data_IF_098208587729
#
_entry.id   IF_098208587729
#
_cell.length_a   1.000
_cell.length_b   1.000
_cell.length_c   1.000
_cell.angle_alpha   90.00
_cell.angle_beta   90.00
_cell.angle_gamma   90.00
#
_symmetry.space_group_name_H-M   'P 1'
#
loop_
_entity.id
_entity.type
_entity.pdbx_description
1 polymer ?
#
# COMPACT_ATOMS: atom_id res chain seq x y z
N UNK A 1 -12.62 -36.24 20.44
CA UNK A 1 -12.03 -34.72 21.42
C UNK A 1 -11.11 -34.20 20.33
N UNK A 2 -11.67 -32.79 20.24
CA UNK A 2 -12.12 -31.81 20.82
C UNK A 2 -13.04 -30.41 20.16
N UNK A 3 -13.85 -29.56 20.37
CA UNK A 3 -14.74 -28.54 20.06
C UNK A 3 -15.13 -28.12 18.80
N UNK A 4 -16.33 -28.44 18.15
CA UNK A 4 -16.87 -28.02 17.83
C UNK A 4 -17.26 -26.68 18.72
N UNK A 5 -16.66 -25.68 18.43
CA UNK A 5 -17.14 -24.31 19.25
C UNK A 5 -18.84 -23.76 19.23
N UNK A 6 -19.43 -23.66 20.24
CA UNK A 6 -20.72 -23.09 20.62
C UNK A 6 -21.14 -22.18 19.73
N UNK A 7 -21.95 -22.44 18.75
CA UNK A 7 -23.01 -20.94 18.90
C UNK A 7 -24.80 -21.16 19.02
N UNK A 8 -25.14 -21.11 20.42
CA UNK A 8 -26.47 -20.83 19.99
C UNK A 8 -26.98 -19.88 18.85
N UNK A 9 -28.41 -19.80 18.42
CA UNK A 9 -28.95 -19.16 17.36
C UNK A 9 -29.26 -18.18 17.57
N UNK A 10 -29.42 -17.58 18.80
CA UNK A 10 -29.74 -16.20 19.44
C UNK A 10 -29.06 -15.41 18.83
N UNK A 11 -29.63 -14.84 17.80
CA UNK A 11 -29.11 -13.44 17.10
C UNK A 11 -28.30 -13.47 16.12
N UNK A 12 -28.60 -14.92 15.40
CA UNK A 12 -27.94 -15.14 14.20
C UNK A 12 -29.21 -14.33 12.99
N UNK A 13 -28.92 -14.03 11.56
CA UNK A 13 -29.70 -13.19 10.17
C UNK A 13 -29.54 -14.30 9.13
N UNK A 14 -31.07 -14.30 8.80
CA UNK A 14 -31.13 -15.21 7.54
C UNK A 14 -31.24 -14.41 6.64
N UNK A 15 -30.28 -14.61 5.32
CA UNK A 15 -31.18 -14.00 4.19
C UNK A 15 -31.28 -14.85 2.64
N UNK A 16 -32.68 -14.63 2.54
CA UNK A 16 -33.42 -15.47 1.38
C UNK A 16 -34.00 -15.18 0.22
N UNK A 17 -33.75 -15.48 -0.83
CA UNK A 17 -34.42 -14.98 -1.79
C UNK A 17 -33.53 -13.70 -2.55
N UNK A 18 -32.36 -14.17 -2.63
CA UNK A 18 -31.23 -13.43 -3.62
C UNK A 18 -30.89 -14.05 -4.36
N UNK A 19 -29.91 -13.41 -5.24
CA UNK A 19 -28.90 -14.18 -6.62
C UNK A 19 -27.26 -14.00 -6.08
N UNK A 20 -26.82 -14.61 -5.04
CA UNK A 20 -25.69 -15.02 -3.98
C UNK A 20 -24.87 -15.45 -5.37
N UNK A 21 -23.36 -14.74 -5.02
CA UNK A 21 -22.38 -15.14 -5.92
C UNK A 21 -21.50 -15.64 -4.57
N UNK A 22 -21.04 -17.06 -4.33
CA UNK A 22 -19.92 -17.64 -3.52
C UNK A 22 -18.58 -17.83 -3.82
N UNK A 23 -18.59 -17.47 -5.38
CA UNK A 23 -17.10 -17.87 -5.55
C UNK A 23 -16.41 -19.34 -5.35
N UNK A 24 -17.25 -19.86 -5.13
CA UNK A 24 -16.91 -22.03 -4.86
C UNK A 24 -17.33 -22.13 -6.11
N UNK A 25 -16.36 -23.02 -7.00
CA UNK A 25 -16.39 -23.59 -7.98
C UNK A 25 -17.25 -24.70 -8.32
N UNK A 26 -17.67 -25.34 -6.82
CA UNK A 26 -19.01 -26.51 -7.11
C UNK A 26 -20.18 -26.37 -6.40
N UNK A 27 -20.13 -24.78 -5.83
CA UNK A 27 -21.74 -23.89 -5.77
C UNK A 27 -21.51 -22.62 -5.97
N UNK A 28 -21.23 -22.13 -7.22
CA UNK A 28 -21.10 -20.86 -7.14
C UNK A 28 -21.98 -19.94 -7.30
N UNK A 29 -23.27 -20.32 -6.87
CA UNK A 29 -24.51 -19.44 -6.67
C UNK A 29 -25.41 -20.07 -5.78
N UNK A 30 -26.19 -19.23 -4.74
CA UNK A 30 -26.88 -19.53 -3.92
C UNK A 30 -28.37 -18.70 -4.02
N UNK A 31 -29.49 -18.93 -3.80
CA UNK A 31 -30.34 -18.13 -3.15
C UNK A 31 -30.53 -17.53 -1.86
N UNK A 32 -29.61 -18.26 -0.77
CA UNK A 32 -29.95 -18.19 0.60
C UNK A 32 -28.62 -18.26 1.23
N UNK A 33 -28.37 -17.29 2.31
CA UNK A 33 -27.08 -17.94 3.40
C UNK A 33 -27.95 -17.31 4.95
N UNK A 34 -27.56 -17.79 5.90
CA UNK A 34 -27.39 -16.88 7.37
C UNK A 34 -26.06 -17.28 7.76
N UNK A 35 -26.17 -15.76 8.46
CA UNK A 35 -25.06 -14.96 9.22
C UNK A 35 -24.80 -15.13 10.51
N UNK A 36 -23.75 -15.65 11.35
CA UNK A 36 -23.92 -15.86 12.47
C UNK A 36 -23.63 -14.48 13.45
N UNK A 37 -23.99 -14.37 14.63
CA UNK A 37 -23.28 -13.26 15.19
C UNK A 37 -21.80 -12.36 14.85
N UNK A 38 -21.01 -13.45 15.00
CA UNK A 38 -19.56 -13.36 15.38
C UNK A 38 -19.21 -12.72 13.08
N UNK A 39 -20.08 -12.94 12.49
CA UNK A 39 -20.38 -12.07 10.79
C UNK A 39 -19.71 -13.10 9.92
N UNK A 40 -19.38 -14.95 10.64
CA UNK A 40 -19.52 -15.79 9.57
C UNK A 40 -20.90 -16.29 8.76
N UNK A 41 -20.34 -16.47 7.71
CA UNK A 41 -21.79 -17.62 7.16
C UNK A 41 -21.76 -19.02 7.74
N UNK A 42 -22.78 -19.00 8.40
CA UNK A 42 -23.09 -20.94 9.20
C UNK A 42 -23.57 -21.45 8.01
N UNK A 43 -24.26 -21.30 7.33
CA UNK A 43 -25.08 -22.07 6.05
C UNK A 43 -24.95 -21.24 4.68
N UNK A 44 -24.91 -21.38 3.28
CA UNK A 44 -25.58 -21.10 2.45
C UNK A 44 -25.67 -21.83 1.64
N UNK A 45 -27.02 -22.06 1.02
CA UNK A 45 -27.96 -22.71 0.56
C UNK A 45 -29.53 -22.36 -0.16
N UNK A 46 -29.88 -23.51 -0.57
CA UNK A 46 -31.84 -22.94 -1.17
C UNK A 46 -32.48 -22.01 -0.09
N UNK A 47 -33.00 -21.55 -0.78
CA UNK A 47 -34.23 -21.09 0.50
C UNK A 47 -34.89 -21.96 0.79
N UNK A 48 -36.01 -22.97 0.66
CA UNK A 48 -36.55 -24.19 1.90
C UNK A 48 -35.47 -24.41 2.55
N UNK A 49 -34.05 -25.04 2.38
CA UNK A 49 -32.78 -25.27 3.97
C UNK A 49 -32.94 -23.94 4.56
N UNK A 50 -32.94 -22.95 4.44
CA UNK A 50 -32.34 -21.75 5.04
C UNK A 50 -34.29 -21.08 5.76
N UNK A 51 -35.07 -21.15 5.20
CA UNK A 51 -36.29 -20.96 5.95
C UNK A 51 -36.85 -22.09 6.70
N UNK A 52 -36.25 -23.36 6.97
CA UNK A 52 -36.29 -24.80 7.25
C UNK A 52 -35.34 -24.64 9.16
N UNK A 53 -34.34 -23.65 8.96
CA UNK A 53 -33.46 -23.48 9.90
C UNK A 53 -34.17 -22.31 10.41
N UNK A 54 -34.49 -20.92 9.70
CA UNK A 54 -35.75 -19.89 9.79
C UNK A 54 -36.78 -20.72 11.27
N UNK A 55 -37.28 -21.70 10.78
CA UNK A 55 -38.74 -21.80 11.11
C UNK A 55 -37.99 -22.63 12.79
N UNK A 56 -36.93 -23.36 12.67
CA UNK A 56 -36.71 -24.08 14.10
C UNK A 56 -35.96 -23.14 15.22
N UNK A 57 -35.02 -22.11 14.46
CA UNK A 57 -34.57 -21.53 15.33
C UNK A 57 -35.48 -20.07 15.33
N UNK A 58 -35.90 -19.63 15.14
CA UNK A 58 -36.75 -18.41 14.94
C UNK A 58 -35.99 -17.20 14.88
N UNK A 59 -34.89 -17.29 13.89
CA UNK A 59 -34.17 -16.19 13.24
C UNK A 59 -35.33 -15.14 12.74
N UNK A 60 -34.23 -13.96 12.57
CA UNK A 60 -34.43 -13.31 11.67
C UNK A 60 -34.29 -13.24 10.56
N UNK A 61 -35.20 -12.57 9.57
CA UNK A 61 -35.23 -12.87 7.84
C UNK A 61 -35.30 -11.76 7.37
N UNK A 62 -34.12 -11.68 6.32
CA UNK A 62 -34.00 -10.50 5.43
C UNK A 62 -34.34 -10.90 3.57
N UNK A 63 -35.63 -10.56 3.29
CA UNK A 63 -35.57 -11.30 1.83
C UNK A 63 -34.87 -9.56 0.97
N UNK A 64 -34.38 -10.20 0.05
CA UNK A 64 -33.29 -10.04 -0.71
C UNK A 64 -33.49 -9.80 -1.69
N UNK A 65 -35.04 -9.65 -2.11
CA UNK A 65 -35.91 -9.19 -3.81
C UNK A 65 -35.05 -9.68 -4.65
N UNK A 66 -34.31 -10.85 -4.97
CA UNK A 66 -33.55 -11.26 -6.00
C UNK A 66 -32.40 -10.13 -6.55
N UNK A 67 -32.19 -9.47 -5.46
CA UNK A 67 -31.03 -8.31 -5.23
C UNK A 67 -29.47 -9.26 -5.46
N UNK A 68 -28.68 -9.28 -6.14
CA UNK A 68 -27.38 -9.32 -6.49
C UNK A 68 -26.55 -9.22 -5.21
N UNK A 69 -25.67 -10.40 -4.49
CA UNK A 69 -24.42 -10.53 -3.70
C UNK A 69 -23.65 -10.95 -4.37
N UNK A 70 -22.29 -10.38 -3.90
CA UNK A 70 -21.50 -10.51 -4.00
C UNK A 70 -20.12 -11.15 -2.51
N UNK A 71 -19.12 -11.47 -2.25
CA UNK A 71 -18.33 -11.24 -1.62
C UNK A 71 -17.75 -9.63 -1.45
N UNK A 72 -17.29 -9.08 -0.35
CA UNK A 72 -16.61 -7.63 -0.28
C UNK A 72 -15.53 -7.72 -0.91
N UNK A 73 -14.93 -6.61 -1.94
CA UNK A 73 -13.95 -6.68 -2.34
C UNK A 73 -12.56 -6.56 -1.26
N UNK A 74 -11.94 -7.21 -1.96
CA UNK A 74 -10.79 -7.06 -1.16
C UNK A 74 -9.42 -6.20 -2.07
N UNK A 75 -9.22 -4.96 -1.41
CA UNK A 75 -8.16 -4.67 -2.18
C UNK A 75 -6.59 -5.00 -2.06
N UNK A 76 -5.95 -5.73 -2.73
CA UNK A 76 -4.73 -6.65 -2.81
C UNK A 76 -3.52 -5.56 -2.58
N UNK A 77 -3.42 -4.18 -2.87
CA UNK A 77 -2.67 -3.04 -2.63
C UNK A 77 -2.83 -2.01 -2.71
N UNK A 78 -3.04 -1.05 -1.23
CA UNK A 78 -3.18 0.54 -1.04
C UNK A 78 -2.20 0.91 -0.01
N UNK A 79 -2.66 2.70 -0.05
CA UNK A 79 -1.71 3.01 0.94
C UNK A 79 -3.10 4.03 1.16
N UNK A 80 -3.60 3.23 2.32
CA UNK A 80 -5.12 3.43 2.81
C UNK A 80 -4.61 5.21 3.54
N UNK A 81 -3.71 4.92 4.62
CA UNK A 81 -3.36 6.05 5.23
C UNK A 81 -2.69 7.00 4.22
N UNK A 82 -1.76 6.80 3.92
CA UNK A 82 -1.53 8.28 2.77
C UNK A 82 -2.87 8.74 2.11
N UNK A 83 -3.14 8.24 1.22
CA UNK A 83 -4.07 8.13 0.16
C UNK A 83 -5.16 8.93 0.72
N UNK A 84 -5.76 8.89 2.43
CA UNK A 84 -6.85 9.60 2.86
C UNK A 84 -6.52 10.70 3.53
N UNK A 85 -4.53 11.03 4.23
CA UNK A 85 -4.05 12.25 4.30
C UNK A 85 -4.40 13.28 3.50
N UNK A 86 -3.65 12.60 1.86
CA UNK A 86 -3.77 13.37 0.86
C UNK A 86 -5.43 14.25 0.77
N UNK A 87 -6.64 12.98 0.61
CA UNK A 87 -7.07 13.64 0.67
C UNK A 87 -8.36 14.90 1.78
N UNK A 88 -7.47 14.48 2.47
CA UNK A 88 -8.02 15.30 3.69
C UNK A 88 -7.44 16.62 3.90
N UNK A 89 -5.90 16.79 3.55
CA UNK A 89 -4.67 17.62 3.86
C UNK A 89 -4.11 18.25 2.47
N UNK A 90 -4.26 17.65 1.23
CA UNK A 90 -3.60 18.08 0.25
C UNK A 90 -4.50 19.34 -0.47
N UNK A 91 -4.17 20.21 -0.92
CA UNK A 91 -5.17 20.62 -2.14
C UNK A 91 -4.84 19.98 -3.56
N UNK A 92 -5.78 19.93 -3.81
CA UNK A 92 -6.08 19.84 -5.98
C UNK A 92 -5.39 21.20 -6.50
N UNK A 93 -4.50 21.65 -6.96
CA UNK A 93 -3.82 22.25 -7.79
C UNK A 93 -4.59 22.28 -9.21
N UNK A 94 -5.03 21.44 -9.56
CA UNK A 94 -5.62 20.94 -10.72
C UNK A 94 -4.50 20.53 -11.43
N UNK A 95 -4.95 19.77 -12.55
CA UNK A 95 -4.00 18.77 -13.38
C UNK A 95 -3.38 19.57 -14.58
N UNK A 96 -4.03 21.02 -15.08
CA UNK A 96 -3.60 22.35 -16.07
C UNK A 96 -2.37 22.81 -15.05
N UNK A 97 -2.17 22.64 -13.92
CA UNK A 97 -1.00 24.12 -13.15
C UNK A 97 0.01 23.81 -14.30
N UNK A 98 0.52 25.23 -14.05
CA UNK A 98 1.83 25.16 -14.92
C UNK A 98 3.04 26.24 -13.85
N UNK A 99 4.32 26.71 -14.78
CA UNK A 99 4.69 27.60 -13.70
C UNK A 99 4.07 29.07 -13.44
N UNK A 100 3.18 29.36 -13.84
CA UNK A 100 2.43 30.86 -14.07
C UNK A 100 1.24 31.05 -13.03
N UNK A 101 0.14 29.33 -13.12
CA UNK A 101 -0.62 29.59 -11.96
C UNK A 101 -0.34 28.51 -10.80
N UNK A 102 0.80 27.58 -10.59
CA UNK A 102 1.14 27.16 -9.46
C UNK A 102 1.29 27.50 -8.16
N UNK A 103 1.50 28.90 -8.14
CA UNK A 103 1.77 29.11 -6.67
C UNK A 103 0.37 29.87 -6.59
N UNK A 104 -0.28 30.39 -7.44
CA UNK A 104 -1.95 30.58 -7.37
C UNK A 104 -2.41 29.74 -6.73
N UNK A 105 -2.77 28.30 -7.30
CA UNK A 105 -3.11 27.81 -6.68
C UNK A 105 -3.23 27.34 -5.73
N UNK A 106 -1.68 27.71 -4.62
CA UNK A 106 -1.54 27.13 -3.51
C UNK A 106 -2.76 27.90 -2.75
N UNK A 107 -3.65 26.80 -1.90
CA UNK A 107 -4.88 27.88 -1.28
C UNK A 107 -3.89 28.54 0.16
N UNK A 108 -2.68 27.36 0.97
CA UNK A 108 -2.12 27.55 1.65
C UNK A 108 -0.95 26.94 1.39
N UNK A 109 0.40 27.80 1.65
CA UNK A 109 1.55 27.39 2.04
C UNK A 109 2.16 26.77 2.60
N UNK A 110 1.39 25.90 4.07
CA UNK A 110 1.91 24.63 4.38
C UNK A 110 0.93 23.97 4.09
N UNK A 111 0.95 23.55 2.82
CA UNK A 111 -0.08 22.21 2.43
C UNK A 111 0.89 21.76 1.53
N UNK A 112 1.22 20.43 1.87
CA UNK A 112 1.89 19.58 0.90
C UNK A 112 0.32 19.06 -0.34
N UNK A 113 1.19 19.48 -1.61
CA UNK A 113 -0.33 19.84 -2.82
C UNK A 113 0.20 19.08 -3.77
N UNK A 114 -0.75 18.78 -4.64
CA UNK A 114 -0.33 17.56 -5.92
C UNK A 114 -0.40 18.26 -7.05
N UNK A 115 0.69 18.77 -8.06
CA UNK A 115 0.69 18.69 -9.80
C UNK A 115 0.95 17.79 -10.36
N UNK A 116 0.54 17.87 -11.84
CA UNK A 116 0.88 16.86 -12.30
C UNK A 116 1.48 17.57 -13.52
N UNK A 117 2.61 16.40 -14.16
CA UNK A 117 3.64 16.88 -14.97
C UNK A 117 3.48 18.45 -16.15
N UNK A 118 4.05 19.19 -15.84
CA UNK A 118 4.08 21.37 -16.17
C UNK A 118 3.91 20.44 -17.75
N UNK A 119 2.51 20.97 -18.40
CA UNK A 119 2.48 21.31 -19.99
C UNK A 119 3.33 21.72 -20.54
N UNK A 120 3.72 23.00 -19.81
CA UNK A 120 4.93 23.80 -20.76
C UNK A 120 6.12 23.78 -20.11
N UNK A 121 6.58 22.90 -19.28
CA UNK A 121 7.94 23.21 -18.70
C UNK A 121 8.53 22.28 -17.35
N UNK A 122 9.70 22.52 -17.26
CA UNK A 122 10.59 21.84 -16.29
C UNK A 122 10.25 22.43 -14.80
N UNK A 123 9.72 21.74 -14.06
CA UNK A 123 9.40 21.81 -12.75
C UNK A 123 10.48 22.78 -11.77
N UNK A 124 10.20 24.50 -11.20
CA UNK A 124 11.72 24.94 -10.95
C UNK A 124 10.87 25.54 -9.48
N UNK A 125 11.35 25.55 -8.74
CA UNK A 125 11.57 26.51 -7.61
C UNK A 125 11.41 28.01 -7.77
N UNK A 126 11.44 28.41 -8.92
CA UNK A 126 11.10 30.12 -9.18
C UNK A 126 10.03 30.45 -9.21
N UNK A 127 9.05 29.24 -10.05
CA UNK A 127 7.38 29.37 -9.87
C UNK A 127 6.82 29.77 -8.31
N UNK A 128 7.51 29.04 -7.23
CA UNK A 128 7.04 28.85 -5.70
C UNK A 128 7.86 30.25 -4.83
N UNK A 129 9.10 30.59 -4.95
CA UNK A 129 9.90 31.37 -4.66
C UNK A 129 9.34 32.61 -4.35
N UNK A 130 8.74 33.23 -5.63
CA UNK A 130 7.98 34.93 -5.90
C UNK A 130 7.11 35.43 -4.74
N UNK A 131 6.10 34.09 -4.34
CA UNK A 131 5.07 34.10 -3.59
C UNK A 131 5.26 33.73 -2.31
N UNK A 132 6.17 32.85 -2.23
CA UNK A 132 6.59 31.72 -0.91
C UNK A 132 7.88 32.03 -0.83
N UNK A 133 8.78 33.56 -0.70
CA UNK A 133 10.11 33.23 -0.69
C UNK A 133 10.33 32.60 0.87
N UNK A 134 9.84 32.59 2.14
CA UNK A 134 10.29 32.49 3.34
C UNK A 134 9.39 31.55 3.76
N UNK A 135 8.75 30.82 2.81
CA UNK A 135 8.01 29.68 3.30
C UNK A 135 7.97 28.45 2.68
N UNK A 136 8.17 27.36 3.54
CA UNK A 136 8.41 26.09 3.02
C UNK A 136 7.68 25.82 2.06
N UNK A 137 7.33 25.36 1.18
CA UNK A 137 6.17 24.90 0.12
C UNK A 137 7.17 23.46 -0.14
N UNK A 138 6.04 22.12 -0.45
CA UNK A 138 5.97 21.22 -0.74
C UNK A 138 5.09 20.77 -1.93
N UNK A 139 5.20 20.38 -3.17
CA UNK A 139 4.63 19.86 -3.86
C UNK A 139 4.68 18.66 -4.51
N UNK A 140 3.83 17.37 -4.13
CA UNK A 140 4.31 16.46 -4.52
C UNK A 140 3.45 16.39 -6.42
N UNK A 141 4.15 15.37 -7.08
CA UNK A 141 3.76 15.24 -8.53
C UNK A 141 2.79 14.24 -8.39
N UNK A 142 1.94 13.64 -9.32
CA UNK A 142 0.72 12.75 -9.06
C UNK A 142 1.00 11.50 -9.02
N UNK A 143 2.22 10.95 -9.28
CA UNK A 143 2.38 9.76 -9.32
C UNK A 143 2.67 9.48 -7.83
N UNK A 144 3.61 10.70 -7.29
CA UNK A 144 4.01 10.45 -5.77
C UNK A 144 4.98 9.99 -5.29
N UNK A 145 5.74 9.48 -6.60
CA UNK A 145 7.31 9.83 -6.19
C UNK A 145 8.26 10.61 -6.81
N UNK A 146 7.86 12.01 -7.14
CA UNK A 146 8.47 13.13 -7.27
C UNK A 146 7.85 14.05 -6.39
N UNK A 147 8.77 14.94 -6.01
CA UNK A 147 8.34 16.48 -5.34
C UNK A 147 8.60 17.40 -5.81
N UNK A 148 8.59 18.95 -5.52
CA UNK A 148 9.03 20.05 -6.09
C UNK A 148 8.78 21.17 -4.73
N UNK A 149 10.16 21.73 -4.84
CA UNK A 149 10.39 22.33 -3.53
C UNK A 149 10.73 23.64 -3.97
N UNK A 150 10.27 25.01 -3.27
CA UNK A 150 10.84 25.98 -3.46
C UNK A 150 12.60 25.77 -2.63
N UNK A 151 12.99 27.17 -2.81
CA UNK A 151 14.08 27.61 -2.27
C UNK A 151 13.94 26.93 -0.37
N UNK A 152 12.81 28.08 0.22
CA UNK A 152 13.02 27.86 1.30
C UNK A 152 13.03 26.47 2.48
N UNK A 153 12.46 25.32 1.50
CA UNK A 153 12.23 24.41 1.60
C UNK A 153 13.18 23.06 1.39
N UNK A 154 14.10 23.48 0.50
CA UNK A 154 15.33 22.59 0.07
C UNK A 154 16.56 23.33 1.20
N UNK A 155 16.72 24.71 1.84
CA UNK A 155 17.04 25.28 2.85
C UNK A 155 16.67 24.52 4.08
N UNK A 156 15.23 24.64 4.40
CA UNK A 156 15.21 23.49 5.99
C UNK A 156 15.54 22.53 6.08
N UNK A 157 15.57 21.50 4.61
CA UNK A 157 15.66 19.99 4.90
C UNK A 157 17.24 19.96 4.91
N UNK A 158 18.24 21.12 4.50
CA UNK A 158 19.42 21.01 4.90
C UNK A 158 19.86 20.45 3.29
N UNK A 159 19.01 20.87 2.07
CA UNK A 159 19.89 20.05 0.70
C UNK A 159 20.20 21.65 0.62
N UNK A 160 21.46 21.19 0.33
CA UNK A 160 22.48 22.17 -0.56
C UNK A 160 23.06 21.57 -1.52
N UNK A 161 22.82 22.53 -2.77
CA UNK A 161 23.50 22.47 -4.27
C UNK A 161 25.02 22.18 -4.05
N UNK A 162 25.67 22.23 -3.32
CA UNK A 162 27.22 21.94 -3.33
C UNK A 162 27.48 20.65 -2.78
N UNK A 163 26.76 20.31 -1.92
CA UNK A 163 27.10 19.39 -1.16
C UNK A 163 26.32 17.84 -1.37
N UNK A 164 25.44 18.14 -1.61
CA UNK A 164 24.08 16.87 -2.54
C UNK A 164 24.30 16.27 -3.27
N UNK A 165 24.42 14.91 -3.19
CA UNK A 165 25.09 13.88 -3.96
C UNK A 165 23.76 13.25 -4.41
N UNK A 166 23.50 12.67 -6.02
CA UNK A 166 22.47 11.60 -5.86
C UNK A 166 22.10 10.55 -5.35
N UNK A 167 21.53 9.76 -4.56
CA UNK A 167 21.37 8.33 -4.21
C UNK A 167 21.35 7.58 -4.98
N UNK A 168 21.24 6.10 -4.98
CA UNK A 168 20.97 5.43 -5.70
C UNK A 168 19.54 5.31 -5.52
N UNK A 169 18.79 5.03 -7.25
CA UNK A 169 17.34 5.02 -7.84
C UNK A 169 16.55 6.35 -7.69
N UNK A 170 17.52 7.31 -7.26
CA UNK A 170 16.56 8.96 -7.44
C UNK A 170 18.21 9.69 -7.65
N UNK A 171 18.04 10.80 -7.85
CA UNK A 171 18.49 12.20 -7.99
C UNK A 171 17.70 13.47 -8.01
N UNK A 172 18.58 14.09 -7.55
CA UNK A 172 18.19 16.43 -7.86
C UNK A 172 18.14 16.37 -8.95
N UNK A 173 17.22 16.74 -9.40
CA UNK A 173 17.05 17.64 -10.78
C UNK A 173 18.03 19.10 -11.07
N UNK A 174 18.79 19.15 -11.58
CA UNK A 174 19.75 20.74 -11.90
C UNK A 174 19.40 21.19 -13.19
N UNK A 175 19.81 22.71 -13.16
CA UNK A 175 19.59 23.59 -14.27
C UNK A 175 21.07 23.44 -14.82
N UNK A 176 20.83 23.72 -15.96
CA UNK A 176 22.55 23.95 -16.77
C UNK A 176 23.36 24.61 -16.24
N UNK A 177 23.51 25.65 -15.27
CA UNK A 177 24.29 26.21 -14.24
C UNK A 177 25.06 25.18 -13.00
N UNK A 178 24.29 23.83 -12.79
CA UNK A 178 24.53 23.36 -11.82
C UNK A 178 23.57 23.74 -10.51
N UNK A 179 22.47 24.63 -10.34
CA UNK A 179 22.22 24.91 -9.01
C UNK A 179 20.66 24.13 -9.19
N UNK A 180 20.23 23.50 -8.19
CA UNK A 180 19.13 23.09 -7.69
C UNK A 180 17.83 23.45 -8.58
N UNK A 181 16.97 22.83 -9.20
CA UNK A 181 15.62 23.17 -9.70
C UNK A 181 14.78 23.05 -8.46
N UNK A 182 14.64 22.32 -7.66
CA UNK A 182 13.93 22.27 -6.28
C UNK A 182 13.22 20.82 -6.62
N UNK A 183 13.18 19.91 -7.43
CA UNK A 183 12.90 19.01 -7.99
C UNK A 183 13.47 17.42 -7.59
N UNK A 184 13.21 16.86 -6.88
CA UNK A 184 13.44 15.92 -6.03
C UNK A 184 12.64 14.35 -6.86
N UNK A 185 13.96 13.50 -6.91
CA UNK A 185 13.40 11.82 -7.85
C UNK A 185 13.49 11.13 -6.89
N UNK A 186 12.24 10.05 -6.65
CA UNK A 186 12.07 8.71 -6.80
C UNK A 186 12.85 8.59 -5.28
N UNK A 187 14.67 7.95 -5.44
CA UNK A 187 15.14 7.62 -4.15
C UNK A 187 15.89 9.22 -3.09
N UNK A 188 15.80 10.10 -3.93
CA UNK A 188 16.25 11.20 -3.64
C UNK A 188 15.52 11.86 -2.39
N UNK A 189 14.00 11.33 -2.31
CA UNK A 189 13.01 11.81 -2.17
C UNK A 189 12.93 11.14 -0.56
N UNK A 190 13.99 10.43 0.09
CA UNK A 190 13.74 10.02 1.16
C UNK A 190 14.39 10.92 2.46
N UNK A 191 15.14 11.80 2.13
CA UNK A 191 15.66 12.88 3.73
C UNK A 191 14.39 13.82 3.62
N UNK A 192 13.39 14.08 2.24
CA UNK A 192 12.39 14.53 2.81
C UNK A 192 11.11 14.10 2.99
N UNK A 193 10.79 12.94 2.53
CA UNK A 193 9.70 12.29 3.75
C UNK A 193 10.38 12.23 5.24
N UNK A 194 11.32 11.82 5.26
CA UNK A 194 11.73 11.22 6.85
C UNK A 194 12.00 13.46 7.56
N UNK A 195 12.15 14.03 6.84
CA UNK A 195 11.84 15.57 7.44
C UNK A 195 10.34 15.79 7.49
N UNK A 196 9.41 15.14 7.35
CA UNK A 196 8.34 15.87 7.42
C UNK A 196 7.76 15.15 9.30
N UNK A 197 7.10 15.57 9.72
CA UNK A 197 6.83 15.81 10.95
C UNK A 197 5.38 14.59 11.22
N UNK A 198 5.57 13.80 12.13
CA UNK A 198 4.66 12.59 12.23
C UNK A 198 3.46 12.93 12.74
N UNK A 199 2.38 12.50 12.15
CA UNK A 199 1.19 12.68 12.54
C UNK A 199 0.69 12.30 13.33
N UNK A 200 0.29 13.49 14.56
CA UNK A 200 -0.51 13.00 15.60
C UNK A 200 -1.35 11.55 15.95
N UNK A 201 -1.64 10.77 16.81
CA UNK A 201 -2.21 9.39 16.48
C UNK A 201 -3.82 9.75 16.21
N UNK A 202 -3.94 10.81 17.03
CA UNK A 202 -5.89 11.05 17.36
C UNK A 202 -6.17 11.26 15.47
N UNK A 203 -4.95 12.18 15.09
CA UNK A 203 -5.66 12.68 13.49
C UNK A 203 -5.53 11.56 12.34
N UNK A 204 -4.33 10.30 12.85
CA UNK A 204 -4.36 9.57 12.13
C UNK A 204 -5.60 8.47 12.09
N UNK A 205 -6.28 8.21 12.98
CA UNK A 205 -7.59 7.54 13.56
C UNK A 205 -8.48 8.28 12.69
N UNK A 206 -8.66 9.33 12.78
CA UNK A 206 -9.96 10.20 11.90
C UNK A 206 -9.53 9.90 10.66
N UNK A 207 -8.31 10.11 10.15
CA UNK A 207 -8.23 9.84 9.01
C UNK A 207 -8.26 8.57 8.13
N UNK A 208 -8.24 7.56 9.40
CA UNK A 208 -8.83 5.89 8.31
C UNK A 208 -9.82 6.22 8.60
N UNK A 209 -10.30 6.76 9.45
CA UNK A 209 -12.46 6.26 9.68
C UNK A 209 -12.70 6.46 8.11
N UNK A 210 -11.97 8.12 7.66
CA UNK A 210 -12.50 8.29 6.48
C UNK A 210 -12.28 7.58 5.37
N UNK A 211 -10.61 7.05 5.07
CA UNK A 211 -10.14 5.90 4.26
C UNK A 211 -11.56 4.61 4.12
N UNK A 212 -11.64 4.18 5.93
CA UNK A 212 -12.51 2.73 5.36
C UNK A 212 -13.98 3.48 5.32
N UNK A 213 -14.66 4.43 5.26
CA UNK A 213 -15.87 4.81 4.85
C UNK A 213 -16.06 4.68 3.29
N UNK A 214 -14.66 5.51 2.73
CA UNK A 214 -14.35 5.60 1.06
C UNK A 214 -14.74 3.84 0.49
N UNK A 215 -13.48 3.62 1.32
CA UNK A 215 -13.52 1.53 0.64
C UNK A 215 -15.05 1.27 0.96
N UNK A 216 -15.95 1.34 2.11
CA UNK A 216 -17.24 0.90 2.20
C UNK A 216 -18.33 1.89 1.05
N UNK A 217 -17.84 2.10 0.74
CA UNK A 217 -18.91 3.52 -0.45
C UNK A 217 -18.68 2.64 -2.13
N UNK A 218 -17.52 2.22 -1.86
CA UNK A 218 -17.06 0.89 -3.22
C UNK A 218 -17.21 -0.34 -3.34
N UNK A 219 -17.55 -0.81 -2.09
CA UNK A 219 -17.93 -2.03 -1.50
C UNK A 219 -16.49 -2.62 -1.16
N UNK A 220 -15.47 -2.36 -1.03
CA UNK A 220 -14.31 -2.56 -0.35
C UNK A 220 -14.47 -3.20 1.14
N UNK A 221 -14.21 -4.37 1.46
CA UNK A 221 -14.42 -3.99 2.72
C UNK A 221 -12.85 -5.11 3.80
N UNK A 222 -11.98 -5.35 3.05
CA UNK A 222 -10.79 -5.65 3.50
C UNK A 222 -9.59 -4.95 2.24
N UNK A 223 -8.23 -4.47 2.86
CA UNK A 223 -7.11 -4.22 2.19
C UNK A 223 -5.79 -4.87 2.78
N UNK A 224 -5.23 -4.42 1.88
CA UNK A 224 -3.79 -4.88 2.03
C UNK A 224 -3.17 -3.37 2.50
N UNK A 225 -2.53 -2.85 3.64
CA UNK A 225 -1.68 -1.42 3.40
C UNK A 225 -0.29 -1.95 3.20
N UNK A 226 0.03 -1.22 1.88
CA UNK A 226 1.99 -1.35 1.87
C UNK A 226 2.66 -0.78 2.13
N UNK A 227 2.13 0.78 3.18
CA UNK A 227 3.19 1.03 4.11
C UNK A 227 2.98 1.25 5.36
N UNK A 228 1.95 0.36 6.01
CA UNK A 228 2.30 0.06 7.00
C UNK A 228 3.51 0.60 7.89
N UNK A 229 2.98 1.45 9.20
CA UNK A 229 4.21 2.04 10.24
C UNK A 229 3.51 2.14 11.17
N UNK A 230 4.51 2.34 12.47
CA UNK A 230 4.34 2.31 13.65
C UNK A 230 2.99 3.10 14.09
N UNK A 231 2.44 4.24 13.66
CA UNK A 231 1.50 5.10 14.02
C UNK A 231 -0.02 4.67 13.35
N UNK A 232 0.18 3.77 12.27
CA UNK A 232 -0.58 3.33 11.92
C UNK A 232 -1.20 1.92 12.62
N UNK A 233 -0.50 0.97 12.84
CA UNK A 233 -0.67 0.11 13.75
C UNK A 233 -1.22 0.50 15.22
N UNK A 234 -0.78 1.22 16.13
CA UNK A 234 -1.19 1.89 17.19
C UNK A 234 -3.19 2.00 16.74
N UNK A 235 -2.90 3.23 15.71
CA UNK A 235 -3.94 3.78 15.28
C UNK A 235 -5.12 2.37 15.30
N UNK A 236 -5.03 1.75 14.40
CA UNK A 236 -5.54 0.83 14.09
C UNK A 236 -6.02 -0.27 15.99
N UNK A 237 -4.68 -0.52 16.28
CA UNK A 237 -5.35 -0.95 17.91
C UNK A 237 -6.07 -0.63 18.58
N UNK A 238 -6.17 1.05 18.99
CA UNK A 238 -7.01 1.89 19.05
C UNK A 238 -8.04 1.92 18.52
N UNK A 239 -8.52 2.43 17.57
CA UNK A 239 -10.22 1.69 16.55
C UNK A 239 -10.70 0.69 17.01
N UNK A 240 -9.75 -0.79 16.97
CA UNK A 240 -9.78 -1.63 17.17
C UNK A 240 -10.55 -2.06 18.73
N UNK A 241 -9.85 -1.68 19.66
CA UNK A 241 -10.57 -1.31 20.79
C UNK A 241 -11.49 -0.56 21.21
N UNK A 242 -11.71 0.97 20.17
CA UNK A 242 -13.00 1.62 20.80
C UNK A 242 -13.99 1.10 19.31
N UNK A 243 -14.29 -0.41 19.39
CA UNK A 243 -15.11 -1.17 18.18
C UNK A 243 -15.29 0.39 17.19
N UNK A 244 -14.78 1.14 16.58
CA UNK A 244 -14.49 1.78 15.07
C UNK A 244 -14.00 1.26 14.01
N UNK A 245 -12.94 0.07 14.18
CA UNK A 245 -12.46 -0.45 13.03
C UNK A 245 -13.12 -1.63 12.27
N UNK A 246 -13.94 -1.20 11.11
CA UNK A 246 -14.52 -1.76 10.35
C UNK A 246 -14.37 -2.31 9.07
N UNK A 247 -13.34 -2.17 9.05
CA UNK A 247 -12.57 -2.32 7.44
C UNK A 247 -11.68 -3.66 8.11
N UNK A 248 -11.61 -5.06 7.54
CA UNK A 248 -10.05 -5.87 7.74
C UNK A 248 -8.89 -5.56 7.06
N UNK A 249 -7.77 -5.17 7.69
CA UNK A 249 -6.59 -4.66 7.45
C UNK A 249 -5.34 -5.81 7.43
N UNK A 250 -4.98 -5.69 6.44
CA UNK A 250 -3.97 -6.54 6.18
C UNK A 250 -2.16 -5.99 6.27
N UNK A 251 -1.64 -5.27 7.50
CA UNK A 251 -0.66 -3.83 7.09
C UNK A 251 0.40 -4.59 6.69
N UNK A 252 0.86 -4.24 5.78
CA UNK A 252 2.52 -4.66 5.35
C UNK A 252 3.39 -3.95 5.99
N UNK A 253 4.09 -4.13 7.10
CA UNK A 253 5.35 -3.34 7.30
C UNK A 253 6.40 -3.00 7.08
N UNK A 254 6.76 -2.09 6.32
CA UNK A 254 7.77 -1.85 5.74
C UNK A 254 8.99 -1.86 6.46
N UNK A 255 9.82 -2.68 5.83
CA UNK A 255 11.24 -2.89 6.15
C UNK A 255 11.93 -2.23 5.49
N UNK A 256 12.27 -1.81 4.29
CA UNK A 256 13.62 -1.02 3.63
C UNK A 256 13.19 -0.87 2.23
N UNK A 257 13.60 0.38 1.78
CA UNK A 257 13.95 1.65 2.17
C UNK A 257 12.38 1.76 3.03
N UNK A 258 13.25 2.82 3.71
CA UNK A 258 11.91 3.01 5.19
C UNK A 258 11.40 4.75 4.37
N UNK A 259 11.78 5.44 3.34
CA UNK A 259 11.23 6.47 2.91
C UNK A 259 9.46 6.07 2.75
N UNK A 260 8.84 5.44 2.14
CA UNK A 260 7.74 5.26 2.15
C UNK A 260 6.63 4.92 3.38
N UNK A 261 7.19 4.88 4.98
CA UNK A 261 6.44 4.69 5.90
C UNK A 261 7.01 6.24 6.44
N UNK A 262 7.79 6.83 6.52
CA UNK A 262 8.09 8.11 6.83
C UNK A 262 8.94 7.96 8.64
N UNK A 263 9.32 6.68 8.15
CA UNK A 263 9.42 5.61 9.63
C UNK A 263 11.19 5.83 9.41
N UNK A 264 12.09 5.87 10.66
CA UNK A 264 13.22 4.87 10.51
C UNK A 264 13.35 3.44 10.80
N UNK A 265 14.66 3.20 9.07
CA UNK A 265 14.48 1.38 9.72
C UNK A 265 14.40 0.80 10.98
N UNK A 266 14.97 1.89 12.14
CA UNK A 266 15.66 0.96 13.48
C UNK A 266 13.81 0.85 13.77
N UNK A 267 13.16 1.88 13.72
CA UNK A 267 12.15 2.27 14.48
C UNK A 267 11.34 0.88 13.59
N UNK A 268 10.81 0.56 12.44
CA UNK A 268 10.67 -0.33 11.48
C UNK A 268 10.93 -1.51 12.14
N UNK A 269 12.09 -1.80 12.37
CA UNK A 269 12.36 -2.99 12.66
C UNK A 269 12.17 -3.51 13.59
N UNK A 270 12.07 -2.13 14.69
CA UNK A 270 11.43 -2.65 16.32
C UNK A 270 9.60 -3.41 16.37
N UNK A 271 9.39 -2.74 15.42
CA UNK A 271 8.22 -3.18 15.33
C UNK A 271 7.30 -3.81 14.62
N UNK A 272 8.29 -4.85 13.51
CA UNK A 272 8.23 -5.88 13.00
C UNK A 272 8.54 -7.15 14.43
N UNK A 273 9.37 -6.59 15.24
CA UNK A 273 9.98 -7.64 15.96
C UNK A 273 8.45 -7.68 17.01
N UNK A 274 7.96 -6.73 17.26
CA UNK A 274 6.36 -6.84 18.03
C UNK A 274 5.02 -6.71 17.43
N UNK A 275 5.20 -7.47 15.91
CA UNK A 275 4.01 -6.94 14.97
C UNK A 275 2.88 -7.99 15.73
N UNK A 276 2.52 -9.24 16.00
CA UNK A 276 2.43 -9.86 16.36
C UNK A 276 1.34 -9.62 17.44
N UNK A 277 2.00 -8.08 18.20
CA UNK A 277 1.15 -7.58 19.10
C UNK A 277 -0.10 -7.06 19.06
N UNK A 278 -0.25 -6.69 17.88
CA UNK A 278 -1.51 -5.68 16.80
C UNK A 278 -1.82 -6.40 16.27
N UNK A 279 -2.20 -7.84 16.36
CA UNK A 279 -2.95 -8.61 15.68
C UNK A 279 -4.07 -8.63 16.44
N UNK A 280 -6.01 -8.59 15.52
CA UNK A 280 -7.22 -8.40 16.56
C UNK A 280 -7.84 -9.09 15.32
N UNK A 281 -9.98 -8.90 15.52
CA UNK A 281 -10.60 -9.27 15.00
C UNK A 281 -10.31 -8.72 13.35
N UNK A 282 -9.80 -7.69 12.96
CA UNK A 282 -9.68 -6.77 12.12
C UNK A 282 -8.33 -6.77 11.09
N UNK A 283 -7.13 -7.05 12.19
CA UNK A 283 -5.96 -6.76 12.18
C UNK A 283 -5.18 -7.93 11.57
N UNK A 284 -4.44 -8.18 11.11
CA UNK A 284 -3.54 -9.32 10.68
C UNK A 284 -1.98 -8.73 10.42
N UNK A 285 -1.29 -8.62 11.18
CA UNK A 285 0.00 -7.68 11.12
C UNK A 285 1.58 -8.59 11.13
N UNK A 286 1.19 -10.14 9.60
CA UNK A 286 2.45 -10.80 9.62
C UNK A 286 3.10 -10.88 8.48
N UNK A 287 2.68 -9.74 7.69
CA UNK A 287 2.93 -9.16 6.39
C UNK A 287 4.31 -7.89 6.82
N UNK A 288 5.51 -7.99 5.78
CA UNK A 288 6.20 -7.19 5.96
C UNK A 288 6.61 -6.98 4.11
N UNK A 289 7.31 -5.53 3.89
CA UNK A 289 7.45 -4.77 2.71
C UNK A 289 8.46 -4.42 2.59
N UNK A 290 8.96 -5.03 1.21
CA UNK A 290 10.28 -4.29 0.52
C UNK A 290 10.07 -3.05 -0.95
N UNK A 291 10.90 -2.37 -0.82
CA UNK A 291 10.45 -1.45 -2.64
C UNK A 291 12.40 -1.96 -3.06
N UNK A 292 12.12 -2.56 -4.09
CA UNK A 292 13.73 -3.23 -5.05
C UNK A 292 13.75 -2.02 -6.13
N UNK A 293 12.97 -1.23 -6.82
CA UNK A 293 13.23 -0.34 -7.61
C UNK A 293 12.21 0.42 -7.63
N UNK A 294 12.16 1.88 -8.63
CA UNK A 294 11.44 2.98 -8.58
C UNK A 294 10.16 2.58 -9.37
N UNK A 295 9.41 3.74 -9.99
CA UNK A 295 8.54 3.82 -11.05
C UNK A 295 9.09 3.88 -12.22
N UNK A 296 7.88 2.68 -13.69
CA UNK A 296 7.51 2.98 -14.42
C UNK A 296 7.23 3.55 -15.36
N UNK A 297 7.45 4.87 -14.88
CA UNK A 297 6.43 6.04 -15.34
C UNK A 297 7.19 7.74 -15.88
N UNK A 298 6.84 7.88 -17.21
CA UNK A 298 7.50 9.43 -17.72
C UNK A 298 7.39 10.22 -16.34
N UNK A 299 8.24 11.38 -16.58
CA UNK A 299 9.67 10.95 -17.71
C UNK A 299 10.62 10.47 -17.27
N UNK A 300 10.87 9.78 -16.23
CA UNK A 300 12.36 9.36 -15.32
C UNK A 300 12.75 7.91 -15.44
N UNK A 301 11.23 6.62 -15.69
CA UNK A 301 11.99 5.57 -15.64
C UNK A 301 12.62 5.32 -14.84
N UNK A 302 12.46 5.36 -13.45
CA UNK A 302 13.12 4.38 -12.31
C UNK A 302 13.31 3.06 -11.72
N UNK A 303 12.73 2.59 -12.71
CA UNK A 303 12.38 0.89 -12.41
C UNK A 303 13.70 0.10 -12.95
N UNK A 304 14.11 -0.90 -12.05
CA UNK A 304 15.00 -2.09 -12.59
C UNK A 304 14.58 -2.65 -13.52
N UNK A 305 14.74 -2.56 -15.10
CA UNK A 305 15.13 -3.41 -16.08
C UNK A 305 16.37 -4.13 -16.47
N UNK A 306 16.38 -5.16 -17.37
CA UNK A 306 17.76 -5.63 -17.89
C UNK A 306 18.32 -4.75 -18.29
N UNK A 307 19.82 -4.74 -17.95
CA UNK A 307 21.02 -4.27 -19.23
C UNK A 307 20.95 -5.01 -20.17
N UNK A 308 22.05 -4.88 -21.01
CA UNK A 308 22.46 -5.19 -22.53
C UNK A 308 23.32 -6.92 -22.23
N UNK A 309 23.32 -7.47 -21.12
CA UNK A 309 23.62 -8.52 -21.38
C UNK A 309 22.70 -9.58 -20.29
N UNK A 310 21.45 -8.93 -19.88
CA UNK A 310 20.32 -9.55 -19.61
C UNK A 310 20.09 -9.86 -17.92
N UNK A 311 21.00 -9.05 -17.37
CA UNK A 311 20.84 -9.16 -16.39
C UNK A 311 20.48 -7.77 -15.24
N UNK A 312 19.72 -7.86 -14.53
CA UNK A 312 19.26 -6.60 -13.68
C UNK A 312 19.70 -5.11 -13.76
N UNK A 313 19.52 -3.75 -13.94
CA UNK A 313 20.34 -3.01 -13.87
C UNK A 313 20.55 -2.98 -12.45
N UNK A 314 21.54 -2.53 -11.98
CA UNK A 314 21.78 -2.69 -10.45
C UNK A 314 21.66 -1.23 -10.12
N UNK A 315 21.96 -0.21 -11.06
CA UNK A 315 21.93 1.36 -10.28
C UNK A 315 20.37 1.67 -10.25
N UNK A 316 19.73 0.86 -10.29
CA UNK A 316 18.24 1.50 -10.48
C UNK A 316 17.25 0.14 -9.45
N UNK A 317 18.34 -1.09 -8.33
CA UNK A 317 18.01 -1.18 -7.13
C UNK A 317 18.27 -0.59 -6.30
N UNK A 318 17.05 -0.58 -5.24
CA UNK A 318 16.85 0.66 -4.02
C UNK A 318 17.83 -0.14 -2.86
N UNK A 319 18.06 -1.53 -3.27
CA UNK A 319 18.54 -2.41 -1.76
C UNK A 319 19.60 -3.74 -2.69
N UNK A 320 20.89 -3.32 -1.93
CA UNK A 320 22.00 -4.78 -2.13
C UNK A 320 21.29 -6.05 -2.20
N UNK A 321 21.63 -6.91 -2.96
CA UNK A 321 21.40 -7.81 -2.58
C UNK A 321 21.61 -9.26 -1.52
N UNK A 322 22.61 -8.69 -0.73
CA UNK A 322 23.10 -9.58 0.66
C UNK A 322 21.72 -8.90 1.72
N UNK A 323 21.68 -7.73 1.47
CA UNK A 323 20.59 -6.45 2.65
C UNK A 323 19.13 -7.35 2.60
N UNK A 324 18.91 -7.42 1.24
CA UNK A 324 17.45 -8.05 0.52
C UNK A 324 17.23 -9.24 1.08
N UNK A 325 18.48 -10.25 0.50
CA UNK A 325 18.46 -11.96 0.74
C UNK A 325 18.32 -11.90 2.68
N UNK A 326 19.38 -11.17 3.58
CA UNK A 326 18.94 -11.88 4.40
C UNK A 326 18.10 -11.26 5.37
N UNK A 327 17.49 -9.70 4.71
CA UNK A 327 16.04 -9.83 5.62
C UNK A 327 14.74 -10.64 5.19
N UNK A 328 14.58 -11.18 3.72
CA UNK A 328 13.65 -11.67 3.14
C UNK A 328 13.89 -13.00 3.77
N UNK A 329 15.01 -13.74 4.28
CA UNK A 329 15.47 -14.92 4.81
C UNK A 329 14.76 -14.97 6.35
N UNK A 330 15.28 -13.76 7.10
CA UNK A 330 15.09 -13.29 8.46
C UNK A 330 13.18 -13.63 8.42
N UNK A 331 12.71 -12.72 7.84
CA UNK A 331 11.12 -12.70 8.18
C UNK A 331 10.45 -13.84 7.34
N UNK A 332 10.95 -14.78 6.43
CA UNK A 332 9.95 -15.94 6.19
C UNK A 332 10.63 -17.20 7.24
N UNK A 333 11.28 -17.27 7.59
CA UNK A 333 11.84 -18.07 8.91
C UNK A 333 11.14 -17.68 10.21
N UNK A 334 10.55 -16.33 10.01
CA UNK A 334 9.59 -15.95 11.31
C UNK A 334 8.41 -16.60 10.78
N UNK A 335 8.15 -16.91 9.95
CA UNK A 335 6.16 -17.56 9.28
C UNK A 335 5.26 -16.33 8.17
N UNK A 336 5.96 -14.80 8.28
CA UNK A 336 5.87 -13.69 7.78
C UNK A 336 5.97 -13.68 5.97
N UNK A 337 4.96 -13.19 6.05
CA UNK A 337 4.96 -13.01 4.21
C UNK A 337 5.25 -11.65 4.06
N UNK A 338 6.80 -12.11 3.20
CA UNK A 338 7.23 -10.48 2.67
C UNK A 338 6.70 -10.41 1.00
N UNK A 339 6.69 -9.03 0.96
CA UNK A 339 5.86 -8.84 -0.25
C UNK A 339 7.26 -7.38 -0.20
N UNK A 340 7.61 -7.28 -2.17
CA UNK A 340 8.75 -6.99 -2.63
C UNK A 340 7.74 -5.91 -3.31
N UNK A 341 7.58 -4.38 -3.80
CA UNK A 341 7.50 -3.90 -5.38
C UNK A 341 8.89 -4.03 -5.97
N UNK A 342 7.84 -4.46 -7.37
CA UNK A 342 8.89 -4.63 -7.98
C UNK A 342 8.13 -4.17 -9.49
N UNK A 343 9.02 -2.83 -10.46
CA UNK A 343 8.00 -2.40 -11.01
C UNK A 343 9.15 -3.07 -12.74
N UNK A 344 10.26 -3.02 -12.78
CA UNK A 344 10.92 -3.46 -14.14
C UNK A 344 10.93 -4.61 -13.98
N UNK A 345 11.78 -5.35 -15.11
CA UNK A 345 11.70 -6.78 -15.69
C UNK A 345 13.09 -7.27 -14.50
N UNK A 346 14.11 -6.65 -14.28
CA UNK A 346 14.97 -7.12 -14.13
C UNK A 346 14.97 -7.23 -12.27
N UNK A 347 14.18 -6.21 -11.54
CA UNK A 347 13.51 -6.34 -10.10
C UNK A 347 12.66 -7.47 -10.08
N UNK A 348 11.63 -8.08 -10.88
CA UNK A 348 10.79 -8.83 -10.77
C UNK A 348 12.15 -10.36 -11.22
N UNK A 349 12.66 -10.53 -11.91
CA UNK A 349 13.42 -11.79 -11.80
C UNK A 349 14.41 -11.86 -10.38
N UNK A 350 15.40 -10.94 -10.14
CA UNK A 350 16.21 -10.53 -8.90
C UNK A 350 14.85 -11.05 -7.73
N UNK A 351 13.73 -10.48 -7.68
CA UNK A 351 12.92 -10.87 -6.58
C UNK A 351 12.32 -12.20 -6.59
N UNK A 352 12.08 -13.06 -7.81
CA UNK A 352 11.76 -14.27 -7.97
C UNK A 352 12.81 -15.27 -7.35
N UNK A 353 14.20 -15.22 -8.27
CA UNK A 353 15.57 -15.80 -8.02
C UNK A 353 15.42 -15.98 -6.38
N UNK A 354 15.16 -14.94 -5.41
CA UNK A 354 15.58 -14.83 -3.80
C UNK A 354 14.29 -15.97 -3.61
N UNK A 355 13.57 -15.43 -4.12
CA UNK A 355 11.81 -16.53 -3.48
C UNK A 355 12.23 -17.56 -3.86
N UNK A 356 12.68 -18.32 -4.90
CA UNK A 356 13.07 -19.45 -5.45
C UNK A 356 14.39 -20.32 -4.40
N UNK A 357 14.92 -19.85 -4.18
CA UNK A 357 16.01 -19.84 -2.84
C UNK A 357 15.72 -20.79 -1.87
N UNK A 358 14.49 -19.51 -1.21
CA UNK A 358 13.91 -19.24 0.43
C UNK A 358 12.82 -20.84 0.55
N UNK A 359 12.04 -20.74 -0.80
CA UNK A 359 11.45 -21.99 -1.53
C UNK A 359 12.10 -23.17 -1.44
N UNK A 360 13.24 -23.20 -1.76
CA UNK A 360 13.99 -24.76 -1.50
C UNK A 360 14.21 -24.84 -0.29
N UNK A 361 14.71 -23.98 0.40
CA UNK A 361 15.04 -24.20 1.74
C UNK A 361 14.11 -24.65 2.65
N UNK A 362 12.90 -23.83 2.75
CA UNK A 362 11.77 -23.93 3.45
C UNK A 362 10.14 -24.31 2.77
N UNK A 363 10.14 -25.52 2.04
CA UNK A 363 9.49 -25.68 1.12
C UNK A 363 8.05 -25.41 1.72
N UNK A 364 7.86 -25.33 3.12
CA UNK A 364 6.27 -24.99 3.51
C UNK A 364 6.37 -23.56 4.25
N UNK A 365 7.30 -23.07 3.99
CA UNK A 365 7.43 -21.65 4.36
C UNK A 365 6.10 -20.81 3.87
N UNK A 366 6.08 -19.40 4.29
CA UNK A 366 4.46 -18.56 3.47
C UNK A 366 4.62 -18.25 2.35
N UNK A 367 3.77 -17.76 1.71
CA UNK A 367 3.80 -17.49 0.04
C UNK A 367 4.05 -15.92 0.17
N UNK A 368 4.95 -15.78 -0.63
CA UNK A 368 5.31 -14.48 -0.67
C UNK A 368 4.52 -14.04 -1.78
N UNK A 369 5.09 -12.11 -1.74
CA UNK A 369 3.85 -11.32 -2.65
C UNK A 369 4.68 -10.65 -3.47
N UNK A 370 5.21 -10.25 -5.15
CA UNK A 370 5.10 -9.47 -5.61
C UNK A 370 4.18 -8.30 -5.87
N UNK A 371 4.30 -7.15 -5.53
CA UNK A 371 3.32 -5.90 -6.41
C UNK A 371 3.72 -5.10 -7.72
N UNK A 372 2.98 -4.72 -8.57
CA UNK A 372 3.42 -4.33 -9.36
C UNK A 372 3.44 -4.94 -10.67
N UNK A 373 4.85 -5.41 -10.98
CA UNK A 373 4.40 -6.70 -11.46
C UNK A 373 4.76 -5.87 -13.31
N UNK A 374 4.92 -4.90 -13.25
CA UNK A 374 4.70 -4.30 -14.99
C UNK A 374 5.51 -4.64 -15.65
N UNK A 375 6.43 -4.77 -15.67
CA UNK A 375 7.27 -5.82 -16.54
C UNK A 375 7.20 -6.95 -17.17
N UNK A 376 6.06 -7.53 -16.84
CA UNK A 376 5.89 -9.23 -16.64
C UNK A 376 5.35 -9.58 -17.86
N UNK A 377 5.04 -7.82 -18.53
CA UNK A 377 4.42 -8.06 -19.61
C UNK A 377 5.45 -9.12 -20.77
N UNK A 378 6.45 -8.88 -21.00
CA UNK A 378 7.55 -9.69 -21.82
C UNK A 378 7.76 -11.04 -21.69
N UNK A 379 6.97 -11.01 -20.48
CA UNK A 379 7.52 -12.68 -19.60
C UNK A 379 6.94 -13.50 -20.20
N UNK A 380 5.55 -12.97 -20.64
CA UNK A 380 4.25 -14.32 -21.12
C UNK A 380 4.92 -15.07 -22.22
N UNK A 381 6.19 -15.11 -22.55
CA UNK A 381 6.37 -15.73 -23.64
C UNK A 381 7.22 -16.95 -23.12
N UNK A 382 7.48 -16.98 -21.76
CA UNK A 382 8.29 -18.41 -21.05
C UNK A 382 7.89 -18.10 -19.51
N UNK A 383 7.02 -19.69 -19.69
CA UNK A 383 6.82 -20.29 -18.52
C UNK A 383 6.64 -20.14 -17.48
N UNK A 384 5.96 -18.36 -16.73
CA UNK A 384 5.95 -18.17 -15.64
C UNK A 384 5.00 -18.64 -14.76
N UNK A 385 3.63 -18.52 -15.32
CA UNK A 385 2.69 -19.12 -14.56
C UNK A 385 2.80 -20.07 -13.71
N UNK A 386 3.87 -20.90 -14.17
CA UNK A 386 4.72 -22.16 -13.50
C UNK A 386 5.94 -21.84 -12.61
N UNK A 387 6.58 -20.73 -12.66
CA UNK A 387 7.30 -20.27 -12.09
C UNK A 387 7.05 -19.25 -10.61
N UNK A 388 6.23 -18.52 -10.79
CA UNK A 388 5.77 -17.53 -9.75
C UNK A 388 5.09 -19.17 -8.24
N UNK A 389 4.30 -19.84 -8.76
CA UNK A 389 4.30 -21.07 -8.03
C UNK A 389 4.55 -21.94 -7.60
N UNK A 390 5.76 -22.31 -8.38
CA UNK A 390 7.21 -23.09 -7.99
C UNK A 390 8.34 -21.71 -6.90
N UNK A 391 7.89 -20.51 -6.95
CA UNK A 391 8.54 -20.12 -5.86
C UNK A 391 7.32 -19.59 -4.48
N UNK A 392 6.26 -20.13 -4.36
CA UNK A 392 5.31 -20.02 -3.68
C UNK A 392 5.01 -18.18 -3.53
N UNK A 393 5.16 -17.64 -4.54
CA UNK A 393 4.71 -15.94 -4.87
C UNK A 393 3.18 -16.17 -5.35
N UNK A 394 2.39 -14.86 -4.61
CA UNK A 394 1.47 -15.02 -5.17
C UNK A 394 1.26 -13.62 -6.03
#
# INVERSE_FOLDING_TARGET
MASVSSKTANNAVAFVNGRVCTMDVKKPWAPAFVVSPTGDFATVGSDDEIRAIVRRDKLVVYDLRQHFVMPGIHDAHTHLLVASMQKLNECDIGFGSNGETLAGNLHRASCACAYTNFPDGVPDSKYLDDRYPDQPVLVRETSCHNVLFNTASLKRCGIDERETQDPPGGYYKRRADGSLTGEIVEGATRDVWLSLPQAPLAYVKRTLEYGIEMCHRFGITSCQEASANTVYLHALKELEGENRLHLSVYPHIVCAPEGPALESEDSLRAVLDIAATFDSKHVRARFVNFFLDGAPLPPDFTQCDLDADGNPDSKFLLLDDDKLFDSLQKYDARGMTCKVHVAGEGSVRRALDIFQTLRNKHPNGPWHELAHCTGSGRLRGRTDGDSRARCGVS
#
